data_IF_275364315066
#
_entry.id   IF_275364315066
#
_cell.length_a   1.000
_cell.length_b   1.000
_cell.length_c   1.000
_cell.angle_alpha   90.00
_cell.angle_beta   90.00
_cell.angle_gamma   90.00
#
_symmetry.space_group_name_H-M   'P 1'
#
loop_
_entity.id
_entity.type
_entity.pdbx_description
1 polymer ?
#
# COMPACT_ATOMS: atom_id res chain seq x y z
N UNK A 1 -12.07 -16.96 -7.03
CA UNK A 1 -13.17 -16.06 -8.10
C UNK A 1 -12.48 -14.67 -7.32
N UNK A 2 -11.57 -13.96 -8.37
CA UNK A 2 -11.37 -12.90 -8.06
C UNK A 2 -12.17 -11.70 -9.58
N UNK A 3 -12.34 -10.35 -8.44
CA UNK A 3 -12.54 -9.31 -9.38
C UNK A 3 -12.06 -8.26 -9.87
N UNK A 4 -11.75 -8.01 -11.34
CA UNK A 4 -10.57 -7.36 -11.95
C UNK A 4 -11.46 -6.08 -11.97
N UNK A 5 -10.97 -4.73 -11.72
CA UNK A 5 -11.23 -3.80 -11.48
C UNK A 5 -10.48 -3.20 -12.27
N UNK A 6 -11.00 -2.37 -13.43
CA UNK A 6 -10.16 -1.72 -14.36
C UNK A 6 -10.53 -0.48 -14.51
N UNK A 7 -11.68 0.53 -14.38
CA UNK A 7 -12.26 1.94 -14.01
C UNK A 7 -11.27 2.85 -13.16
N UNK A 8 -11.47 4.58 -13.51
CA UNK A 8 -11.14 5.35 -12.70
C UNK A 8 -12.43 5.67 -11.59
N UNK A 9 -11.99 6.31 -10.61
CA UNK A 9 -13.24 6.76 -9.68
C UNK A 9 -13.47 6.00 -8.48
N UNK A 10 -14.07 6.60 -7.01
CA UNK A 10 -14.14 6.55 -5.84
C UNK A 10 -15.57 5.54 -5.86
N UNK A 11 -15.06 4.43 -5.26
CA UNK A 11 -15.94 3.01 -4.86
C UNK A 11 -16.44 3.64 -3.51
N UNK A 12 -17.59 4.15 -3.38
CA UNK A 12 -17.99 4.54 -1.67
C UNK A 12 -18.76 3.45 -1.04
N UNK A 13 -19.40 2.13 -1.79
CA UNK A 13 -19.60 1.04 -0.63
C UNK A 13 -18.58 -0.09 -0.50
N UNK A 14 -19.51 -0.70 0.27
CA UNK A 14 -18.52 -1.64 0.90
C UNK A 14 -18.67 -2.92 0.07
N UNK A 15 -17.57 -3.78 -0.39
CA UNK A 15 -17.00 -4.48 -1.14
C UNK A 15 -16.97 -6.02 -0.15
N UNK A 16 -17.64 -7.21 -0.02
CA UNK A 16 -17.50 -8.27 0.51
C UNK A 16 -17.81 -9.72 0.03
N UNK A 17 -17.23 -10.93 1.03
CA UNK A 17 -17.37 -11.83 0.20
C UNK A 17 -16.09 -12.71 0.37
N UNK A 18 -15.85 -14.11 -0.26
CA UNK A 18 -15.13 -14.95 -0.46
C UNK A 18 -13.59 -14.36 -0.95
N UNK A 19 -14.29 -13.48 -1.68
CA UNK A 19 -13.13 -13.10 -3.30
C UNK A 19 -12.10 -12.27 -3.24
N UNK A 20 -11.33 -12.45 -3.72
CA UNK A 20 -10.05 -11.30 -3.96
C UNK A 20 -10.32 -9.87 -5.13
N UNK A 21 -9.41 -8.98 -4.61
CA UNK A 21 -9.65 -7.97 -5.54
C UNK A 21 -8.52 -7.93 -6.41
N UNK A 22 -8.78 -7.66 -7.60
CA UNK A 22 -7.47 -7.26 -8.82
C UNK A 22 -7.29 -6.12 -9.01
N UNK A 23 -6.87 -4.98 -9.02
CA UNK A 23 -6.39 -3.57 -9.74
C UNK A 23 -5.50 -4.06 -11.01
N UNK A 24 -6.29 -4.10 -12.30
CA UNK A 24 -5.06 -4.11 -13.33
C UNK A 24 -5.68 -3.16 -14.66
N UNK A 25 -7.03 -2.29 -14.54
CA UNK A 25 -6.48 -1.02 -15.41
C UNK A 25 -5.90 0.20 -15.06
N UNK A 26 -4.79 1.09 -16.42
CA UNK A 26 -4.50 2.07 -15.76
C UNK A 26 -5.05 2.78 -15.18
N UNK A 27 -6.37 2.99 -15.15
CA UNK A 27 -7.03 4.48 -13.60
C UNK A 27 -6.51 3.87 -12.66
N UNK A 28 -7.11 5.29 -11.76
CA UNK A 28 -7.46 5.33 -10.44
C UNK A 28 -8.30 4.73 -9.93
N UNK A 29 -8.31 3.91 -9.29
CA UNK A 29 -9.57 3.54 -7.82
C UNK A 29 -9.46 4.06 -7.04
N UNK A 30 -10.05 4.69 -6.11
CA UNK A 30 -10.41 5.04 -4.64
C UNK A 30 -11.20 4.05 -3.96
N UNK A 31 -10.82 3.46 -2.92
CA UNK A 31 -11.75 2.85 -2.29
C UNK A 31 -11.63 3.58 -0.67
N UNK A 32 -12.91 4.17 -0.36
CA UNK A 32 -13.59 4.36 0.94
C UNK A 32 -13.94 3.67 1.94
N UNK A 33 -14.87 2.55 1.43
CA UNK A 33 -15.62 1.69 2.22
C UNK A 33 -15.03 0.93 3.38
N UNK A 34 -15.86 0.76 4.08
CA UNK A 34 -15.37 -0.32 4.97
C UNK A 34 -15.28 -2.30 4.28
N UNK A 35 -14.46 -2.19 3.49
CA UNK A 35 -14.18 -3.55 2.49
C UNK A 35 -14.31 -4.70 3.81
N UNK A 36 -14.48 -5.74 3.54
CA UNK A 36 -14.66 -7.31 4.29
C UNK A 36 -14.44 -8.56 3.71
N UNK A 37 -14.15 -8.02 2.08
CA UNK A 37 -13.79 -9.58 1.19
C UNK A 37 -12.53 -9.59 2.07
N UNK A 38 -12.35 -11.55 1.93
CA UNK A 38 -11.50 -12.11 2.67
C UNK A 38 -10.12 -12.68 1.77
N UNK A 39 -10.42 -12.96 0.30
CA UNK A 39 -9.37 -13.39 -0.67
C UNK A 39 -7.99 -12.43 -0.87
N UNK A 40 -8.07 -11.00 -0.02
CA UNK A 40 -7.45 -9.75 -0.18
C UNK A 40 -7.06 -9.16 -1.79
N UNK A 41 -5.94 -8.46 -1.72
CA UNK A 41 -6.19 -7.40 -2.69
C UNK A 41 -4.79 -7.40 -3.42
N UNK A 42 -4.61 -7.25 -5.38
CA UNK A 42 -3.43 -6.79 -5.54
C UNK A 42 -3.46 -6.50 -6.45
N UNK A 43 -2.77 -4.93 -6.31
CA UNK A 43 -2.69 -4.07 -7.56
C UNK A 43 -1.94 -4.55 -8.75
N UNK A 44 -2.00 -4.85 -9.97
CA UNK A 44 -1.26 -5.35 -11.03
C UNK A 44 -0.87 -4.02 -12.05
N UNK A 45 -1.51 -3.00 -12.18
CA UNK A 45 -1.55 -1.70 -12.66
C UNK A 45 -2.31 -0.34 -12.45
N UNK A 46 -2.06 0.41 -12.95
CA UNK A 46 -2.37 1.60 -12.30
C UNK A 46 -2.72 2.20 -11.01
N UNK A 47 -3.39 2.84 -10.61
CA UNK A 47 -3.57 2.81 -8.93
C UNK A 47 -4.82 2.99 -7.96
N UNK A 48 -4.51 2.15 -6.68
CA UNK A 48 -5.41 1.69 -5.91
C UNK A 48 -4.88 2.55 -4.97
N UNK A 49 -6.34 3.35 -4.85
CA UNK A 49 -6.01 4.27 -3.37
C UNK A 49 -6.88 4.13 -2.43
N UNK A 50 -5.77 3.53 -1.11
CA UNK A 50 -7.03 3.39 -0.28
C UNK A 50 -7.07 4.12 1.14
N UNK A 51 -7.96 4.79 1.09
CA UNK A 51 -8.56 5.96 1.62
C UNK A 51 -8.88 5.62 3.28
N UNK A 52 -8.98 4.92 3.44
CA UNK A 52 -10.04 4.58 4.69
C UNK A 52 -9.18 3.20 5.62
N UNK A 53 -8.83 2.71 7.14
CA UNK A 53 -8.38 1.88 7.40
C UNK A 53 -9.08 0.30 6.96
N UNK A 54 -10.24 0.41 6.34
CA UNK A 54 -10.77 -0.77 6.22
C UNK A 54 -10.58 -0.85 4.58
N UNK A 55 -9.76 0.07 4.09
CA UNK A 55 -9.94 -0.22 2.75
C UNK A 55 -9.59 -1.70 1.58
N UNK A 56 -8.87 -2.48 2.40
CA UNK A 56 -8.25 -3.57 1.92
C UNK A 56 -8.84 -4.77 2.26
N UNK A 57 -9.55 -4.83 2.64
CA UNK A 57 -10.25 -6.18 2.92
C UNK A 57 -9.73 -6.83 4.29
N UNK A 58 -10.25 -8.17 4.38
CA UNK A 58 -9.26 -8.97 5.51
C UNK A 58 -7.86 -9.78 5.22
N UNK A 59 -8.03 -9.82 3.91
CA UNK A 59 -7.10 -10.78 3.10
C UNK A 59 -5.43 -10.24 2.94
N UNK A 60 -4.85 -11.01 2.66
CA UNK A 60 -3.47 -10.35 2.27
C UNK A 60 -3.28 -9.55 1.04
N UNK A 61 -2.33 -8.55 1.17
CA UNK A 61 -2.18 -7.77 0.14
C UNK A 61 -0.91 -8.07 -0.80
N UNK A 62 -0.88 -8.16 -1.78
CA UNK A 62 0.40 -7.77 -2.80
C UNK A 62 0.35 -7.14 -4.04
N UNK A 63 1.59 -6.21 -3.77
CA UNK A 63 1.43 -5.45 -4.66
C UNK A 63 2.22 -5.59 -5.89
N UNK A 64 2.24 -6.13 -6.94
CA UNK A 64 2.88 -6.87 -7.90
C UNK A 64 3.12 -6.23 -9.32
N UNK A 65 2.54 -4.84 -9.40
CA UNK A 65 2.80 -3.75 -10.28
C UNK A 65 2.19 -2.46 -10.16
N UNK A 66 1.73 -1.49 -10.44
CA UNK A 66 0.90 -0.29 -10.76
C UNK A 66 1.54 0.75 -9.13
N UNK A 67 0.63 1.03 -8.73
CA UNK A 67 0.77 2.11 -7.47
C UNK A 67 -0.41 1.57 -6.71
N UNK A 68 0.13 1.45 -5.43
CA UNK A 68 -0.95 1.47 -3.84
C UNK A 68 -0.43 2.85 -3.25
N UNK A 69 -1.40 3.20 -3.51
CA UNK A 69 -1.74 5.03 -2.59
C UNK A 69 -2.30 4.54 -1.17
N UNK A 70 -1.47 4.90 -0.29
CA UNK A 70 -2.10 5.27 1.64
C UNK A 70 -2.40 6.90 1.07
N UNK A 71 -3.48 6.86 1.19
CA UNK A 71 -3.95 8.42 1.19
C UNK A 71 -4.50 8.72 2.71
N UNK A 72 -4.36 7.63 3.46
CA UNK A 72 -5.29 7.65 5.14
C UNK A 72 -4.17 6.73 5.48
N UNK A 73 -4.55 7.01 7.41
CA UNK A 73 -3.80 5.66 7.86
C UNK A 73 -4.82 3.85 7.27
N UNK A 74 -3.78 3.19 7.09
CA UNK A 74 -4.20 1.86 6.14
C UNK A 74 -3.86 0.65 6.58
N UNK A 75 -5.01 -0.08 7.02
CA UNK A 75 -4.55 -1.63 7.64
C UNK A 75 -4.57 -2.24 6.85
N UNK A 76 -3.67 -3.32 6.36
CA UNK A 76 -3.37 -4.90 6.09
C UNK A 76 -3.59 -5.55 7.27
N UNK A 77 -5.02 -6.42 7.24
CA UNK A 77 -5.16 -7.36 8.41
C UNK A 77 -4.64 -8.72 7.92
N UNK A 78 -4.12 -8.64 6.15
CA UNK A 78 -2.90 -10.09 6.88
C UNK A 78 -2.01 -10.07 6.45
N UNK A 79 -0.99 -10.58 5.61
CA UNK A 79 0.32 -10.21 4.77
C UNK A 79 0.50 -9.18 4.18
N UNK A 80 1.74 -8.44 4.07
CA UNK A 80 1.85 -7.46 2.81
C UNK A 80 3.25 -8.00 2.15
N UNK A 81 3.00 -8.22 0.31
CA UNK A 81 4.28 -8.56 -0.14
C UNK A 81 3.89 -7.48 -1.36
N UNK A 82 4.81 -6.53 -1.11
CA UNK A 82 5.49 -5.59 -2.49
C UNK A 82 6.71 -6.20 -3.37
N UNK A 83 6.02 -6.89 -4.21
CA UNK A 83 6.96 -7.69 -5.46
C UNK A 83 7.47 -6.96 -6.79
N UNK A 84 6.83 -5.73 -6.96
CA UNK A 84 7.27 -4.82 -7.65
C UNK A 84 5.72 -3.69 -7.60
N UNK A 85 6.26 -2.19 -8.42
CA UNK A 85 5.38 -1.25 -8.59
C UNK A 85 6.26 0.24 -7.32
N UNK A 86 4.84 0.81 -6.91
CA UNK A 86 5.35 1.77 -5.92
C UNK A 86 4.15 2.00 -5.13
N UNK A 87 4.92 1.65 -3.29
CA UNK A 87 4.08 2.26 -2.68
C UNK A 87 4.07 4.04 -2.37
N UNK A 88 3.05 4.24 -2.42
CA UNK A 88 2.83 5.96 -2.31
C UNK A 88 2.25 6.18 -1.02
N UNK A 89 3.21 6.87 0.04
CA UNK A 89 2.38 7.01 1.17
C UNK A 89 2.00 8.73 1.21
N UNK A 90 0.84 9.08 1.90
CA UNK A 90 0.77 10.82 2.06
C UNK A 90 1.50 10.74 3.25
N UNK A 91 1.32 12.00 3.58
CA UNK A 91 2.32 12.61 4.68
C UNK A 91 1.36 12.64 6.33
N UNK A 92 1.92 12.30 7.10
CA UNK A 92 0.95 11.66 8.61
C UNK A 92 0.39 10.62 8.07
N UNK A 93 0.01 9.62 6.91
CA UNK A 93 -0.22 7.98 7.11
C UNK A 93 0.60 7.44 7.58
N UNK A 94 0.11 6.20 8.15
CA UNK A 94 1.06 4.68 8.53
C UNK A 94 0.33 3.85 7.84
N UNK A 95 0.82 2.76 7.53
CA UNK A 95 0.51 1.86 6.91
C UNK A 95 0.62 0.63 8.36
N UNK A 96 -0.07 -0.11 8.68
CA UNK A 96 -0.16 -0.80 9.73
C UNK A 96 0.08 -2.46 9.52
N UNK A 97 0.28 -3.54 8.97
CA UNK A 97 0.14 -4.79 8.59
C UNK A 97 0.07 -5.44 9.59
N UNK A 98 -0.92 -6.44 10.03
CA UNK A 98 -0.97 -7.59 11.30
C UNK A 98 -0.18 -8.90 10.98
N UNK A 99 0.43 -8.94 9.88
CA UNK A 99 1.20 -10.11 9.50
C UNK A 99 2.42 -9.61 8.94
N UNK A 100 3.14 -10.25 8.02
CA UNK A 100 4.61 -9.99 8.03
C UNK A 100 4.70 -8.83 7.08
N UNK A 101 5.76 -7.88 6.46
CA UNK A 101 6.17 -6.70 5.30
C UNK A 101 7.01 -7.92 4.54
N UNK A 102 7.05 -7.92 3.42
CA UNK A 102 8.03 -8.35 2.76
C UNK A 102 8.35 -7.62 1.36
N UNK A 103 9.37 -6.97 1.32
CA UNK A 103 9.71 -5.85 0.21
C UNK A 103 10.99 -6.61 -0.96
N UNK A 104 10.85 -6.80 -1.85
CA UNK A 104 11.23 -6.98 -2.99
C UNK A 104 12.27 -6.14 -3.66
N UNK A 105 12.69 -6.58 -4.87
CA UNK A 105 14.09 -5.54 -5.43
C UNK A 105 13.51 -4.57 -6.40
N UNK A 106 12.10 -5.12 -6.79
CA UNK A 106 11.35 -3.84 -8.22
C UNK A 106 10.58 -2.70 -7.43
N UNK A 107 11.41 -2.32 -6.00
CA UNK A 107 10.39 -2.02 -5.51
C UNK A 107 10.16 -0.16 -4.97
N UNK A 108 9.55 0.76 -5.64
CA UNK A 108 9.80 2.27 -5.02
C UNK A 108 8.27 2.68 -4.09
N UNK A 109 9.35 3.05 -3.44
CA UNK A 109 8.74 3.99 -2.00
C UNK A 109 8.42 5.58 -2.35
N UNK A 110 7.33 5.84 -2.55
CA UNK A 110 7.41 7.42 -2.27
C UNK A 110 6.43 7.96 -1.72
N UNK A 111 7.54 9.06 -0.92
CA UNK A 111 6.72 9.72 0.84
C UNK A 111 6.64 11.22 0.55
N UNK A 112 5.90 12.08 1.01
CA UNK A 112 5.53 13.29 0.88
C UNK A 112 5.85 14.03 2.14
N UNK A 113 6.16 13.38 3.21
CA UNK A 113 6.51 13.67 4.28
C UNK A 113 6.83 12.90 5.29
N UNK A 114 7.56 12.27 6.66
CA UNK A 114 7.48 11.50 7.52
C UNK A 114 6.57 10.58 7.52
N UNK A 115 6.93 8.85 7.55
CA UNK A 115 5.87 7.94 7.41
C UNK A 115 6.26 6.74 8.30
N UNK A 116 5.55 6.10 8.53
CA UNK A 116 5.85 4.51 9.57
C UNK A 116 4.70 3.68 8.89
N UNK A 117 5.58 2.59 8.64
CA UNK A 117 5.07 1.73 8.45
C UNK A 117 5.62 -0.01 9.18
N UNK A 118 4.10 -0.13 9.81
CA UNK A 118 4.60 -1.33 10.83
C UNK A 118 4.16 -2.27 10.49
N UNK A 119 4.46 -3.54 10.42
CA UNK A 119 4.41 -4.85 10.44
C UNK A 119 4.61 -5.89 11.43
N UNK A 120 4.20 -7.23 11.56
CA UNK A 120 5.00 -8.27 12.85
C UNK A 120 6.53 -8.49 12.50
N UNK A 121 6.70 -8.47 11.37
CA UNK A 121 8.11 -8.93 10.84
C UNK A 121 8.02 -7.92 9.18
N UNK A 122 9.60 -6.95 9.32
CA UNK A 122 9.76 -6.48 7.97
C UNK A 122 11.24 -7.32 7.58
N UNK A 123 10.70 -7.59 5.64
CA UNK A 123 12.12 -8.12 5.45
C UNK A 123 12.00 -7.79 3.75
N UNK A 124 13.30 -7.78 3.76
CA UNK A 124 13.82 -7.28 2.47
C UNK A 124 14.05 -4.95 2.99
N UNK A 125 14.32 -4.53 1.82
CA UNK A 125 14.14 -3.39 1.64
C UNK A 125 13.63 -2.12 0.43
N UNK A 126 13.11 -1.32 0.64
CA UNK A 126 12.79 -0.53 -1.19
C UNK A 126 14.12 -0.04 -2.00
N UNK A 127 13.73 -0.65 -3.01
CA UNK A 127 14.85 -0.68 -4.27
C UNK A 127 15.53 1.01 -4.46
N UNK A 128 14.21 1.87 -4.49
CA UNK A 128 14.15 2.80 -4.47
C UNK A 128 13.52 3.75 -3.28
N UNK A 129 13.90 4.83 -3.02
CA UNK A 129 12.91 5.59 -2.09
C UNK A 129 12.69 7.16 -2.65
N UNK A 130 11.89 7.62 -3.21
CA UNK A 130 11.33 9.21 -3.60
C UNK A 130 10.75 10.16 -3.08
N UNK A 131 11.05 10.91 -2.86
CA UNK A 131 10.72 12.18 -2.19
C UNK A 131 10.45 13.35 -2.67
N UNK A 132 9.84 13.92 -2.14
CA UNK A 132 9.53 16.05 -3.16
C UNK A 132 10.82 16.91 -3.24
N UNK A 133 10.99 17.06 -4.34
CA UNK A 133 12.62 17.45 -4.96
C UNK A 133 12.69 18.75 -3.41
N UNK A 134 13.80 19.17 -3.10
CA UNK A 134 14.35 19.97 -2.33
C UNK A 134 14.54 19.22 -0.50
N UNK A 135 14.06 17.64 -0.96
CA UNK A 135 14.15 17.03 0.52
C UNK A 135 14.95 15.97 0.37
N UNK A 136 15.43 15.20 1.61
CA UNK A 136 16.09 14.11 1.53
C UNK A 136 15.24 12.86 2.63
N UNK A 137 15.57 11.97 2.29
CA UNK A 137 15.30 10.69 3.08
C UNK A 137 16.03 10.30 4.25
N UNK A 138 15.66 10.25 5.27
CA UNK A 138 16.47 9.30 5.96
C UNK A 138 15.41 7.95 6.41
N UNK A 139 15.85 6.72 5.93
CA UNK A 139 14.88 5.61 6.18
C UNK A 139 15.26 4.91 7.21
N UNK A 140 14.83 4.32 8.01
CA UNK A 140 15.35 3.03 9.40
C UNK A 140 14.90 1.95 9.20
N UNK A 141 15.60 0.74 8.77
CA UNK A 141 14.45 -0.26 8.77
C UNK A 141 15.08 -1.13 9.78
N UNK A 142 13.87 -2.02 10.93
CA UNK A 142 14.19 -2.50 12.10
C UNK A 142 13.28 -4.02 11.93
N UNK A 143 13.66 -4.90 12.36
CA UNK A 143 12.68 -6.05 12.14
C UNK A 143 11.16 -5.75 12.42
N UNK A 144 10.89 -4.83 12.79
CA UNK A 144 9.01 -4.80 12.96
C UNK A 144 8.72 -3.61 11.84
N UNK A 145 9.63 -2.48 11.54
CA UNK A 145 9.48 -0.97 11.14
C UNK A 145 10.21 -0.99 10.38
N UNK A 146 9.51 0.12 8.83
CA UNK A 146 10.15 0.65 8.18
C UNK A 146 9.81 2.65 8.56
N UNK A 147 10.30 3.35 8.69
CA UNK A 147 10.68 4.76 9.23
C UNK A 147 11.29 5.63 8.36
N UNK A 148 10.45 6.23 7.33
CA UNK A 148 11.47 7.47 6.97
C UNK A 148 11.20 8.94 7.40
N UNK A 149 12.37 9.65 7.30
CA UNK A 149 12.15 10.89 7.96
C UNK A 149 12.41 11.48 7.00
N UNK A 150 12.04 12.83 6.59
CA UNK A 150 12.73 13.63 6.13
C UNK A 150 12.85 15.29 6.43
N UNK A 151 13.53 15.67 6.37
CA UNK A 151 14.54 17.36 6.30
C UNK A 151 14.85 18.00 4.52
N UNK A 152 15.11 19.03 4.92
CA UNK A 152 15.66 20.11 3.71
C UNK A 152 16.93 19.22 3.59
N UNK A 153 17.00 19.42 2.24
CA UNK A 153 18.76 19.10 1.34
C UNK A 153 19.73 19.90 1.12
#
# INVERSE_FOLDING_TARGET
>A
MAVSLDGAGTWRNDIDGPGRLVKSGSGSLTLIGANSYRGGTTPTAGTLVAASPCALGTGSLLVAGGTLRAASAVRVRGSYKHSAGTLSVQAGSAVKVSGGLTIGRDTTLEVAGPVVISARRVSGRFARVVVKPGCRAHVTYTRTTVAVTIRPA
#
